data_IF_530903002072
#
_entry.id   IF_530903002072
#
_cell.length_a   1.000
_cell.length_b   1.000
_cell.length_c   1.000
_cell.angle_alpha   90.00
_cell.angle_beta   90.00
_cell.angle_gamma   90.00
#
_symmetry.space_group_name_H-M   'P 1'
#
loop_
_entity.id
_entity.type
_entity.pdbx_description
1 polymer ?
#
# COMPACT_ATOMS: atom_id res chain seq x y z
N UNK A 1 50.46 59.27 11.62
CA UNK A 1 49.43 58.78 12.40
C UNK A 1 48.39 57.49 12.22
N UNK A 2 48.62 56.21 12.10
CA UNK A 2 47.90 55.40 11.58
C UNK A 2 47.62 54.16 11.95
N UNK A 3 48.21 53.67 13.15
CA UNK A 3 48.01 52.42 13.90
C UNK A 3 46.64 52.09 14.50
N UNK A 4 45.86 52.80 15.06
CA UNK A 4 44.74 52.72 16.31
C UNK A 4 43.73 51.62 15.82
N UNK A 5 43.06 52.02 14.26
CA UNK A 5 41.98 51.65 14.26
C UNK A 5 42.03 49.82 13.71
N UNK A 6 42.99 48.81 13.34
CA UNK A 6 43.53 48.09 13.01
C UNK A 6 43.22 46.88 14.13
N UNK A 7 43.52 47.51 15.85
CA UNK A 7 43.47 46.80 17.09
C UNK A 7 42.25 46.49 17.06
N UNK A 8 41.63 47.80 17.32
CA UNK A 8 40.09 47.97 17.12
C UNK A 8 39.00 46.92 16.70
N UNK A 9 39.12 46.81 15.24
CA UNK A 9 38.67 45.56 14.38
C UNK A 9 38.84 44.11 14.67
N UNK A 10 40.08 44.52 15.19
CA UNK A 10 40.67 42.78 15.70
C UNK A 10 40.06 42.58 16.83
N UNK A 11 39.88 43.10 18.00
CA UNK A 11 39.37 43.03 19.54
C UNK A 11 37.65 43.10 19.18
N UNK A 12 37.12 43.92 18.71
CA UNK A 12 35.71 43.38 18.19
C UNK A 12 35.33 41.97 17.53
N UNK A 13 36.32 42.02 16.53
CA UNK A 13 36.05 40.29 15.87
C UNK A 13 35.61 39.38 17.13
N UNK A 14 36.98 39.44 17.71
CA UNK A 14 37.51 38.33 19.27
C UNK A 14 36.42 38.45 19.82
N UNK A 15 35.81 39.54 19.99
CA UNK A 15 34.62 39.41 21.26
C UNK A 15 33.11 38.69 19.97
N UNK A 16 32.95 38.99 18.95
CA UNK A 16 31.52 38.99 18.56
C UNK A 16 31.93 37.12 18.02
N UNK A 17 32.94 36.63 18.18
CA UNK A 17 33.30 35.10 17.94
C UNK A 17 33.24 34.30 19.31
N UNK A 18 33.72 35.27 20.42
CA UNK A 18 33.42 34.73 21.86
C UNK A 18 32.01 34.55 22.14
N UNK A 19 31.07 35.93 21.83
CA UNK A 19 29.80 35.84 21.73
C UNK A 19 28.70 34.96 20.97
N UNK A 20 29.70 34.55 19.76
CA UNK A 20 29.46 33.63 19.12
C UNK A 20 28.91 31.68 19.41
N UNK A 21 30.52 31.20 20.39
CA UNK A 21 30.61 30.53 20.63
C UNK A 21 29.87 30.04 22.03
N UNK A 22 29.60 31.48 23.05
CA UNK A 22 28.73 31.06 23.62
C UNK A 22 27.50 30.79 23.76
N UNK A 23 26.90 31.16 22.60
CA UNK A 23 25.61 31.33 22.29
C UNK A 23 25.37 29.75 21.73
N UNK A 24 26.48 29.30 20.73
CA UNK A 24 26.47 28.02 20.56
C UNK A 24 26.36 26.70 21.84
N UNK A 25 27.28 27.14 22.59
CA UNK A 25 27.17 26.64 23.66
C UNK A 25 26.00 26.31 24.56
N UNK A 26 25.41 27.60 24.56
CA UNK A 26 23.99 27.73 25.42
C UNK A 26 22.87 27.22 24.57
N UNK A 27 23.15 27.33 23.26
CA UNK A 27 21.60 26.22 22.49
C UNK A 27 22.49 25.07 22.77
N UNK A 28 23.56 24.18 22.66
CA UNK A 28 23.41 23.01 22.24
C UNK A 28 23.36 22.38 24.11
N UNK A 29 23.41 23.18 25.56
CA UNK A 29 23.06 22.84 26.94
C UNK A 29 21.34 22.58 27.15
N UNK A 30 21.22 24.24 26.06
CA UNK A 30 19.46 24.01 26.36
C UNK A 30 18.58 23.07 25.42
N UNK A 31 19.35 22.37 24.05
CA UNK A 31 18.83 21.46 23.57
C UNK A 31 19.61 19.92 24.19
N UNK A 32 20.10 20.09 25.28
CA UNK A 32 20.57 18.47 26.10
C UNK A 32 19.47 18.21 26.92
N UNK A 33 19.47 19.87 27.38
CA UNK A 33 18.50 20.01 28.89
C UNK A 33 17.08 19.45 28.24
N UNK A 34 16.93 20.11 26.96
CA UNK A 34 15.49 20.03 26.70
C UNK A 34 15.41 18.40 26.18
N UNK A 35 16.02 18.08 25.67
CA UNK A 35 16.20 16.01 24.95
C UNK A 35 16.42 15.45 26.29
N UNK A 36 16.79 15.39 27.67
CA UNK A 36 17.12 14.82 28.65
C UNK A 36 15.53 14.86 29.21
N UNK A 37 15.07 16.71 29.29
CA UNK A 37 13.58 16.71 30.08
C UNK A 37 12.65 15.92 29.29
N UNK A 38 12.51 15.92 28.06
CA UNK A 38 11.29 14.87 27.08
C UNK A 38 11.82 13.47 27.35
N UNK A 39 12.94 13.15 27.07
CA UNK A 39 13.64 11.57 27.43
C UNK A 39 13.84 10.50 29.11
N UNK A 40 13.84 12.02 29.87
CA UNK A 40 13.90 11.22 31.50
C UNK A 40 12.54 12.03 32.21
N UNK A 41 11.40 12.35 31.74
CA UNK A 41 9.76 12.00 32.27
C UNK A 41 9.52 10.87 32.61
N UNK A 42 10.62 10.19 33.07
CA UNK A 42 9.93 8.89 33.59
C UNK A 42 8.69 9.43 35.07
N UNK A 43 7.80 8.96 34.77
CA UNK A 43 6.86 8.91 35.53
C UNK A 43 7.24 7.78 36.75
N UNK A 44 6.59 8.32 37.98
CA UNK A 44 7.20 7.25 38.99
C UNK A 44 6.76 5.93 39.06
N UNK A 45 7.96 5.28 39.08
CA UNK A 45 7.79 3.64 38.23
C UNK A 45 7.09 2.85 39.22
N UNK A 46 5.38 2.96 39.19
CA UNK A 46 4.50 1.46 39.40
C UNK A 46 5.49 0.38 39.61
N UNK A 47 5.72 -0.06 39.69
CA UNK A 47 6.37 -1.96 40.03
C UNK A 47 5.78 -2.48 37.84
N UNK A 48 6.47 -2.19 37.01
CA UNK A 48 5.55 -3.13 36.05
C UNK A 48 6.05 -4.43 36.58
N UNK A 49 5.17 -5.47 36.54
CA UNK A 49 5.59 -6.62 36.29
C UNK A 49 6.28 -7.19 34.81
N UNK A 50 7.66 -7.55 35.10
CA UNK A 50 8.41 -7.81 34.29
C UNK A 50 7.99 -9.17 33.46
N UNK A 51 7.97 -9.66 32.27
CA UNK A 51 7.03 -10.71 31.56
C UNK A 51 8.35 -11.79 31.06
N UNK A 52 8.11 -12.93 30.64
CA UNK A 52 8.96 -13.57 30.33
C UNK A 52 9.33 -13.45 28.66
N UNK A 53 8.74 -12.59 28.05
CA UNK A 53 9.17 -12.33 26.98
C UNK A 53 9.13 -10.44 26.38
N UNK A 54 9.88 -10.16 25.74
CA UNK A 54 9.91 -8.72 25.78
C UNK A 54 8.95 -7.84 24.94
N UNK A 55 8.25 -9.01 23.97
CA UNK A 55 6.97 -8.61 22.97
C UNK A 55 5.94 -8.08 24.10
N UNK A 56 5.76 -8.93 25.38
CA UNK A 56 5.01 -8.75 26.47
C UNK A 56 4.79 -7.51 26.62
N UNK A 57 6.23 -7.10 27.63
CA UNK A 57 6.73 -5.91 28.14
C UNK A 57 6.17 -5.00 27.58
N UNK A 58 6.26 -4.65 25.81
CA UNK A 58 6.30 -3.66 24.91
C UNK A 58 4.64 -3.75 24.42
N UNK A 59 3.80 -4.49 24.66
CA UNK A 59 2.40 -4.85 24.74
C UNK A 59 1.73 -4.35 25.66
N UNK A 60 2.13 -4.51 27.25
CA UNK A 60 1.69 -4.12 28.38
C UNK A 60 2.09 -3.10 28.59
N UNK A 61 3.15 -1.84 28.20
CA UNK A 61 3.30 -0.74 28.32
C UNK A 61 2.74 0.25 27.65
N UNK A 62 2.11 -0.34 26.03
CA UNK A 62 1.15 0.18 24.84
C UNK A 62 -0.03 0.03 25.79
N UNK A 63 -0.76 -1.23 26.71
CA UNK A 63 -2.19 -1.31 26.91
C UNK A 63 -2.34 -0.45 28.20
N UNK A 64 -1.40 0.23 29.00
CA UNK A 64 -1.90 1.07 30.16
C UNK A 64 -2.81 0.84 30.87
N UNK A 65 -2.53 -0.53 31.52
CA UNK A 65 -3.31 -1.18 32.90
C UNK A 65 -5.16 -1.28 32.28
N UNK A 66 -5.48 -0.90 31.20
CA UNK A 66 -6.28 -1.91 30.31
C UNK A 66 -6.22 -3.66 30.62
N UNK A 67 -7.51 -4.19 30.89
CA UNK A 67 -7.74 -5.41 30.72
C UNK A 67 -7.49 -5.81 29.28
N UNK A 68 -5.98 -6.60 29.28
CA UNK A 68 -5.73 -7.31 27.65
C UNK A 68 -6.71 -8.48 27.53
N UNK A 69 -7.07 -8.46 26.06
CA UNK A 69 -7.76 -9.34 25.58
C UNK A 69 -7.34 -9.87 24.16
N UNK A 70 -7.51 -10.71 24.02
CA UNK A 70 -6.25 -11.50 23.22
C UNK A 70 -7.19 -12.23 22.19
N UNK A 71 -7.23 -12.61 21.22
CA UNK A 71 -7.71 -13.08 19.64
C UNK A 71 -6.69 -14.25 19.05
N UNK A 72 -7.27 -15.53 19.63
CA UNK A 72 -5.95 -15.82 18.68
C UNK A 72 -6.26 -16.98 17.43
N UNK A 73 -5.72 -16.30 16.35
CA UNK A 73 -6.36 -16.71 15.17
C UNK A 73 -4.80 -17.94 14.47
N UNK A 74 -4.99 -19.16 13.84
CA UNK A 74 -4.54 -20.43 13.66
C UNK A 74 -3.51 -20.83 14.57
N UNK A 75 -2.87 -20.41 15.81
CA UNK A 75 -2.74 -20.98 17.20
C UNK A 75 -2.21 -22.27 17.24
N UNK A 76 -1.33 -22.88 18.50
CA UNK A 76 -1.32 -24.16 18.74
C UNK A 76 -1.98 -23.72 20.22
N UNK A 77 -2.24 -25.13 20.87
CA UNK A 77 -2.40 -24.99 22.45
C UNK A 77 -1.54 -24.53 23.13
N UNK A 78 -0.20 -25.29 22.88
CA UNK A 78 0.99 -24.41 23.49
C UNK A 78 1.52 -23.51 23.63
N UNK A 79 1.06 -22.38 22.51
CA UNK A 79 1.25 -21.35 22.21
C UNK A 79 0.29 -20.17 23.25
N UNK A 80 -0.80 -20.24 23.23
CA UNK A 80 -2.34 -20.35 23.81
C UNK A 80 -1.63 -20.23 25.62
N UNK A 81 -1.01 -20.86 26.07
CA UNK A 81 -0.49 -21.02 27.28
C UNK A 81 0.74 -19.76 27.91
N UNK A 82 1.23 -19.69 26.29
CA UNK A 82 1.75 -18.35 26.56
C UNK A 82 1.75 -17.33 26.86
N UNK A 83 0.32 -16.59 26.28
CA UNK A 83 -0.37 -15.75 25.90
C UNK A 83 -1.47 -15.26 27.10
N UNK A 84 -1.80 -16.54 27.87
CA UNK A 84 -2.00 -16.02 29.08
C UNK A 84 -1.62 -15.55 29.91
N UNK A 85 -0.21 -15.53 29.52
CA UNK A 85 0.83 -14.35 31.08
C UNK A 85 0.60 -12.89 30.82
N UNK A 86 0.11 -13.00 29.51
CA UNK A 86 -0.58 -11.32 28.93
C UNK A 86 -1.68 -11.05 29.06
N UNK A 87 -2.53 -12.00 29.44
CA UNK A 87 -4.13 -10.98 29.02
C UNK A 87 -5.01 -12.10 28.94
N UNK A 88 -6.38 -11.87 28.93
CA UNK A 88 -7.51 -13.46 28.68
C UNK A 88 -7.60 -13.49 26.81
N UNK A 89 -7.36 -14.87 26.80
CA UNK A 89 -7.24 -15.38 25.45
C UNK A 89 -8.50 -15.82 24.84
N UNK A 90 -8.82 -15.74 23.80
CA UNK A 90 -10.10 -16.44 23.21
C UNK A 90 -9.31 -16.92 21.69
N UNK A 91 -9.51 -18.40 21.54
CA UNK A 91 -9.24 -19.01 20.24
C UNK A 91 -10.33 -18.68 19.04
N UNK A 92 -10.16 -18.32 17.91
CA UNK A 92 -10.97 -17.76 17.08
C UNK A 92 -11.11 -19.17 16.24
N UNK A 93 -11.80 -20.10 16.44
CA UNK A 93 -12.08 -21.11 15.62
C UNK A 93 -13.14 -20.77 13.95
N UNK A 94 -12.38 -21.55 13.37
CA UNK A 94 -12.86 -21.42 11.61
C UNK A 94 -12.57 -22.38 10.63
N UNK A 95 -13.62 -22.73 9.75
CA UNK A 95 -12.66 -24.24 8.97
C UNK A 95 -12.29 -23.69 8.00
N UNK A 96 -11.01 -24.65 7.98
CA UNK A 96 -9.36 -24.09 6.85
C UNK A 96 -10.00 -24.28 5.72
N UNK A 97 -9.73 -23.45 4.29
CA UNK A 97 -9.78 -23.73 3.27
C UNK A 97 -9.78 -25.58 2.79
N UNK A 98 -10.18 -25.70 1.97
CA UNK A 98 -9.95 -27.28 1.70
C UNK A 98 -8.49 -27.07 0.65
N UNK A 99 -7.40 -28.12 1.19
CA UNK A 99 -6.22 -28.01 0.45
C UNK A 99 -5.86 -28.34 -0.73
N UNK A 100 -7.09 -29.01 -1.71
CA UNK A 100 -6.77 -29.14 -3.04
C UNK A 100 -7.36 -27.80 -3.47
N UNK A 101 -7.82 -26.85 -3.22
CA UNK A 101 -8.71 -25.64 -3.70
C UNK A 101 -7.13 -24.67 -4.29
N UNK A 102 -7.22 -24.39 -5.19
CA UNK A 102 -5.94 -22.91 -5.86
C UNK A 102 -6.48 -21.73 -6.16
N UNK A 103 -5.49 -21.12 -5.86
CA UNK A 103 -5.74 -19.51 -5.77
C UNK A 103 -6.77 -19.35 -7.56
N UNK A 104 -6.22 -19.71 -8.72
CA UNK A 104 -6.98 -19.60 -9.97
C UNK A 104 -8.12 -20.26 -9.47
N UNK A 105 -9.12 -20.59 -8.34
CA UNK A 105 -10.36 -20.92 -8.59
C UNK A 105 -11.04 -19.40 -7.92
N UNK A 106 -10.48 -18.66 -7.08
CA UNK A 106 -10.66 -17.60 -6.90
C UNK A 106 -10.68 -16.00 -7.25
N UNK A 107 -9.56 -16.85 -7.93
CA UNK A 107 -9.04 -15.92 -9.08
C UNK A 107 -8.75 -16.38 -10.18
N UNK A 108 -9.92 -16.32 -10.74
CA UNK A 108 -10.04 -17.15 -12.35
C UNK A 108 -9.49 -16.29 -13.32
N UNK A 109 -9.39 -16.78 -14.59
CA UNK A 109 -8.68 -15.92 -15.92
C UNK A 109 -9.73 -15.17 -16.51
N UNK A 110 -11.48 -15.63 -16.13
CA UNK A 110 -12.81 -15.39 -16.53
C UNK A 110 -13.60 -15.26 -15.64
N UNK A 111 -14.36 -14.27 -15.92
CA UNK A 111 -15.61 -14.36 -15.54
C UNK A 111 -17.11 -14.12 -16.27
N UNK A 112 -17.79 -14.55 -16.09
CA UNK A 112 -19.24 -14.42 -17.06
C UNK A 112 -19.95 -13.35 -16.37
N UNK A 113 -19.91 -11.52 -16.67
CA UNK A 113 -20.26 -10.56 -15.90
C UNK A 113 -21.75 -10.13 -16.31
N UNK A 114 -22.49 -10.95 -17.64
CA UNK A 114 -23.17 -10.76 -18.29
C UNK A 114 -24.48 -12.03 -17.84
N UNK A 115 -24.13 -12.56 -17.36
CA UNK A 115 -24.81 -14.16 -16.51
C UNK A 115 -25.36 -14.25 -17.93
N UNK A 116 -25.14 -14.69 -19.25
CA UNK A 116 -25.99 -14.91 -20.80
C UNK A 116 -25.67 -16.06 -20.75
N UNK A 117 -25.14 -17.33 -20.55
CA UNK A 117 -24.64 -18.65 -20.85
C UNK A 117 -24.59 -19.41 -19.19
N UNK A 118 -23.71 -18.59 -18.50
CA UNK A 118 -23.87 -19.50 -17.31
C UNK A 118 -23.96 -18.16 -15.63
N UNK A 119 -24.25 -18.42 -15.01
CA UNK A 119 -24.59 -17.68 -13.71
C UNK A 119 -22.40 -18.26 -13.22
N UNK A 120 -22.14 -17.06 -12.51
CA UNK A 120 -20.47 -17.83 -12.33
C UNK A 120 -20.64 -18.49 -10.79
N UNK A 121 -20.56 -19.38 -10.60
CA UNK A 121 -19.74 -20.14 -9.37
C UNK A 121 -18.79 -19.63 -8.31
N UNK A 122 -18.48 -18.55 -7.33
CA UNK A 122 -17.61 -18.55 -6.47
C UNK A 122 -17.40 -19.17 -5.19
N UNK A 123 -16.01 -20.10 -5.25
CA UNK A 123 -15.93 -20.19 -4.34
C UNK A 123 -15.95 -19.59 -3.04
N UNK A 124 -16.56 -19.39 -2.02
CA UNK A 124 -16.40 -18.88 -0.84
C UNK A 124 -14.80 -19.53 0.07
N UNK A 125 -14.65 -18.49 0.70
CA UNK A 125 -13.45 -18.95 1.73
C UNK A 125 -14.52 -18.59 3.10
N UNK A 126 -14.25 -19.89 3.78
CA UNK A 126 -14.96 -20.18 5.16
C UNK A 126 -13.97 -18.96 6.19
N UNK A 127 -15.49 -18.02 6.48
CA UNK A 127 -15.29 -17.11 7.98
C UNK A 127 -15.68 -17.88 9.54
N UNK A 128 -14.89 -17.46 10.38
CA UNK A 128 -15.72 -17.23 11.25
C UNK A 128 -16.69 -16.32 11.88
N UNK A 129 -17.81 -16.52 12.94
CA UNK A 129 -18.80 -15.73 13.28
C UNK A 129 -18.59 -14.75 14.06
N UNK A 130 -17.84 -13.49 13.63
CA UNK A 130 -17.07 -12.37 14.07
C UNK A 130 -18.23 -12.04 15.11
N UNK A 131 -19.61 -12.03 15.31
CA UNK A 131 -20.24 -11.95 16.22
C UNK A 131 -20.65 -12.86 17.72
N UNK A 132 -19.63 -14.00 17.26
CA UNK A 132 -19.86 -14.77 19.05
C UNK A 132 -18.78 -14.54 19.37
N UNK A 133 -17.70 -13.66 19.03
CA UNK A 133 -16.33 -13.02 19.67
C UNK A 133 -16.31 -12.32 20.47
N UNK A 134 -16.06 -11.50 21.35
CA UNK A 134 -16.05 -10.32 22.12
C UNK A 134 -14.95 -9.25 21.36
N UNK A 135 -14.38 -8.27 21.83
CA UNK A 135 -13.86 -7.52 21.48
C UNK A 135 -12.32 -7.76 21.85
N UNK A 136 -11.60 -7.16 20.94
CA UNK A 136 -9.86 -7.58 21.18
C UNK A 136 -8.85 -6.28 20.79
N UNK A 137 -8.25 -6.44 22.03
CA UNK A 137 -6.99 -5.42 21.81
C UNK A 137 -5.37 -5.66 21.15
N UNK A 138 -5.49 -7.40 21.64
CA UNK A 138 -4.34 -7.33 20.88
C UNK A 138 -5.37 -8.93 20.38
N UNK A 139 -4.98 -8.87 19.00
CA UNK A 139 -5.17 -9.90 17.86
C UNK A 139 -3.21 -11.05 17.13
N UNK A 140 -3.45 -12.31 18.01
CA UNK A 140 -2.21 -12.50 17.41
C UNK A 140 -2.47 -14.27 16.76
N UNK A 141 -1.74 -13.74 15.66
CA UNK A 141 -1.57 -14.60 14.56
C UNK A 141 -0.70 -15.48 14.00
N UNK A 142 -1.17 -16.99 14.39
CA UNK A 142 0.36 -18.02 13.49
C UNK A 142 0.38 -17.88 12.04
N UNK A 143 1.03 -17.45 11.67
CA UNK A 143 1.69 -17.69 9.76
C UNK A 143 1.54 -18.83 9.75
N UNK A 144 0.41 -19.53 8.39
CA UNK A 144 0.98 -20.71 7.66
C UNK A 144 2.20 -20.62 6.85
N UNK A 145 3.27 -19.99 7.32
CA UNK A 145 4.96 -20.10 6.53
C UNK A 145 5.09 -21.29 6.21
N UNK A 146 4.41 -21.67 4.56
CA UNK A 146 5.01 -23.28 3.99
C UNK A 146 6.28 -23.51 4.48
N UNK A 147 6.83 -24.55 3.83
CA UNK A 147 8.27 -25.10 4.14
C UNK A 147 9.26 -24.21 2.88
N UNK A 148 10.37 -23.98 2.98
CA UNK A 148 11.03 -22.42 2.57
C UNK A 148 11.56 -23.13 0.84
N UNK A 149 11.16 -24.20 0.66
CA UNK A 149 11.44 -24.97 -0.87
C UNK A 149 10.70 -24.84 -1.90
N UNK A 150 9.42 -24.97 -0.68
CA UNK A 150 8.22 -24.37 -1.55
C UNK A 150 7.50 -23.30 -1.30
N UNK A 151 7.66 -22.17 -1.38
CA UNK A 151 7.51 -20.62 -1.28
C UNK A 151 6.24 -20.24 -2.04
N UNK A 152 4.45 -21.08 -2.14
CA UNK A 152 3.58 -21.00 -2.07
C UNK A 152 3.29 -18.71 -2.21
N UNK A 153 4.00 -18.28 -3.05
CA UNK A 153 4.18 -17.12 -2.17
C UNK A 153 3.10 -16.56 -1.84
N UNK A 154 2.41 -15.16 -2.53
CA UNK A 154 1.51 -14.47 -2.31
C UNK A 154 0.22 -14.94 -2.65
N UNK A 155 0.21 -16.03 -3.70
CA UNK A 155 -0.55 -16.84 -4.25
C UNK A 155 -1.11 -17.68 -3.47
N UNK A 156 -0.90 -17.88 -1.66
CA UNK A 156 -1.21 -19.17 -0.79
C UNK A 156 -2.58 -18.97 -0.31
N UNK A 157 -3.83 -19.52 -0.89
CA UNK A 157 -5.40 -19.23 -0.76
C UNK A 157 -5.48 -19.77 1.49
N UNK A 158 -4.67 -20.39 1.61
CA UNK A 158 -4.71 -20.67 3.33
C UNK A 158 -4.22 -19.36 4.05
N UNK A 159 -2.92 -19.06 3.32
CA UNK A 159 -2.28 -17.33 3.84
C UNK A 159 -3.43 -16.37 3.97
N UNK A 160 -4.27 -16.27 2.62
CA UNK A 160 -5.34 -15.21 2.26
C UNK A 160 -5.90 -15.35 3.45
N UNK A 161 -6.55 -16.47 3.32
CA UNK A 161 -7.84 -16.45 5.14
C UNK A 161 -7.19 -16.35 6.12
N UNK A 162 -6.05 -16.89 6.52
CA UNK A 162 -5.43 -16.33 7.98
C UNK A 162 -5.71 -14.70 7.67
N UNK A 163 -4.75 -13.76 7.01
CA UNK A 163 -4.87 -13.06 6.92
C UNK A 163 -6.00 -12.24 7.02
N UNK A 164 -7.39 -12.61 6.13
CA UNK A 164 -8.57 -11.73 6.17
C UNK A 164 -9.54 -12.37 7.48
N UNK A 165 -9.03 -13.12 8.17
CA UNK A 165 -10.01 -13.63 9.34
C UNK A 165 -8.83 -12.61 10.38
N UNK A 166 -7.80 -12.80 10.80
CA UNK A 166 -7.28 -11.44 11.45
C UNK A 166 -7.32 -9.95 11.51
N UNK A 167 -7.62 -9.65 9.91
CA UNK A 167 -7.84 -8.24 9.71
C UNK A 167 -9.20 -7.68 9.81
N UNK A 168 -10.32 -9.14 9.82
CA UNK A 168 -11.97 -8.60 10.03
C UNK A 168 -11.96 -8.61 11.52
N UNK A 169 -11.17 -9.43 12.15
CA UNK A 169 -11.36 -9.84 13.74
C UNK A 169 -10.97 -8.50 14.15
N UNK A 170 -9.40 -7.87 13.90
CA UNK A 170 -9.19 -6.27 14.50
C UNK A 170 -9.96 -5.22 13.92
N UNK A 171 -10.85 -5.26 12.44
CA UNK A 171 -11.87 -4.65 12.57
C UNK A 171 -13.26 -4.34 13.21
N UNK A 172 -13.77 -5.63 13.39
CA UNK A 172 -14.97 -6.02 14.16
C UNK A 172 -14.83 -5.75 15.77
N UNK A 173 -13.54 -5.42 16.38
CA UNK A 173 -13.07 -5.48 18.02
C UNK A 173 -13.43 -4.16 18.53
N UNK A 174 -13.47 -3.00 17.53
CA UNK A 174 -13.58 -1.66 17.70
C UNK A 174 -15.26 -0.90 17.77
N UNK A 175 -15.76 -1.78 18.04
CA UNK A 175 -17.30 -1.01 18.29
C UNK A 175 -17.62 -0.34 19.88
N UNK A 176 -16.97 0.08 20.42
CA UNK A 176 -17.07 1.00 21.19
C UNK A 176 -16.41 2.40 21.06
N UNK A 177 -17.48 3.21 21.13
CA UNK A 177 -17.92 4.57 21.11
C UNK A 177 -16.30 5.91 20.88
N UNK A 178 -16.04 5.62 19.32
CA UNK A 178 -15.49 6.67 18.91
C UNK A 178 -14.06 7.17 19.23
N UNK A 179 -13.76 6.34 19.88
CA UNK A 179 -12.15 6.59 20.26
C UNK A 179 -11.27 5.56 20.07
N UNK A 180 -10.27 6.30 19.55
CA UNK A 180 -9.00 5.08 18.84
C UNK A 180 -8.38 4.35 20.70
N UNK A 181 -8.85 3.24 20.27
CA UNK A 181 -8.47 1.96 21.01
C UNK A 181 -7.15 1.32 20.56
N UNK A 182 -6.54 1.35 21.46
CA UNK A 182 -4.97 0.55 20.85
C UNK A 182 -5.27 -0.61 20.64
N UNK A 183 -5.82 -0.98 19.24
CA UNK A 183 -5.60 -2.22 19.16
C UNK A 183 -4.35 -2.51 18.45
N UNK A 184 -4.03 -4.18 18.62
CA UNK A 184 -2.34 -4.37 17.85
C UNK A 184 -2.42 -5.78 17.50
N UNK A 185 -1.88 -6.15 16.59
CA UNK A 185 -2.19 -7.47 15.20
C UNK A 185 -0.48 -7.73 15.90
N UNK A 186 -0.30 -8.89 15.76
CA UNK A 186 1.09 -10.03 16.21
C UNK A 186 1.36 -11.07 15.16
N UNK A 187 1.68 -10.41 14.47
CA UNK A 187 1.78 -12.13 13.56
C UNK A 187 3.01 -12.83 13.81
N UNK A 188 2.87 -14.12 13.92
CA UNK A 188 3.81 -15.19 14.16
C UNK A 188 4.98 -16.29 12.71
N UNK A 189 5.56 -15.73 12.70
CA UNK A 189 6.16 -16.54 11.97
C UNK A 189 7.19 -15.99 10.74
N UNK A 190 7.84 -16.99 9.98
CA UNK A 190 9.02 -16.35 9.44
C UNK A 190 8.81 -15.32 7.95
N UNK A 191 7.85 -15.21 7.40
CA UNK A 191 7.12 -14.80 6.03
C UNK A 191 6.35 -13.65 6.70
N UNK A 192 5.86 -13.07 7.69
CA UNK A 192 4.99 -12.09 8.06
C UNK A 192 4.12 -12.39 7.75
N UNK A 193 3.15 -11.32 7.75
CA UNK A 193 1.68 -10.95 7.18
C UNK A 193 1.76 -10.96 5.56
N UNK A 194 -0.03 -10.81 4.96
CA UNK A 194 0.11 -10.49 3.98
C UNK A 194 0.24 -8.79 3.64
N UNK A 195 1.27 -7.84 3.22
CA UNK A 195 1.24 -6.32 3.19
C UNK A 195 0.38 -6.10 2.61
N UNK A 196 -0.37 -6.62 1.36
CA UNK A 196 -1.51 -6.23 1.01
C UNK A 196 -2.59 -5.73 1.63
N UNK A 197 -2.88 -6.66 2.56
CA UNK A 197 -3.46 -6.05 3.64
C UNK A 197 -2.86 -5.28 4.54
N UNK A 198 -1.68 -5.65 5.43
CA UNK A 198 -0.98 -5.18 6.56
C UNK A 198 -0.18 -4.68 6.14
N UNK A 199 -0.44 -2.64 5.86
CA UNK A 199 0.43 -2.13 5.30
C UNK A 199 2.10 -1.92 6.19
N UNK A 200 3.03 -1.90 5.45
CA UNK A 200 4.39 -1.78 6.22
C UNK A 200 4.35 -0.15 6.95
N UNK A 201 3.85 0.49 6.70
CA UNK A 201 3.72 1.90 8.04
C UNK A 201 3.15 1.57 9.01
N UNK A 202 2.24 0.55 9.12
CA UNK A 202 1.91 0.21 10.52
C UNK A 202 2.53 -0.51 11.19
N UNK A 203 3.94 -1.41 11.00
CA UNK A 203 4.14 -2.10 11.16
C UNK A 203 5.26 -0.91 12.32
N UNK A 204 4.90 -1.59 13.92
CA UNK A 204 5.81 -1.12 14.94
C UNK A 204 7.13 -1.65 15.47
N UNK A 205 7.28 -2.71 14.67
CA UNK A 205 8.25 -4.06 15.61
C UNK A 205 8.57 -4.99 14.67
N UNK A 206 9.68 -5.41 14.21
CA UNK A 206 9.66 -6.82 13.84
C UNK A 206 10.83 -7.45 15.37
N UNK A 207 10.92 -8.22 15.73
CA UNK A 207 11.88 -9.07 16.59
C UNK A 207 11.62 -10.36 16.25
N UNK A 208 12.81 -11.15 15.72
CA UNK A 208 13.04 -13.04 15.53
C UNK A 208 11.48 -13.24 14.56
N UNK A 209 10.69 -14.30 15.27
CA UNK A 209 9.53 -14.36 14.26
C UNK A 209 8.44 -13.52 14.16
N UNK A 210 8.49 -12.94 14.95
CA UNK A 210 7.37 -11.79 15.83
C UNK A 210 7.22 -10.01 15.15
N UNK A 211 5.98 -10.18 14.04
CA UNK A 211 5.96 -8.53 13.77
C UNK A 211 4.48 -8.47 14.53
N UNK A 212 4.66 -6.87 14.93
CA UNK A 212 3.56 -6.29 15.67
C UNK A 212 3.50 -4.80 15.29
N UNK A 213 2.00 -4.88 14.72
CA UNK A 213 1.35 -3.96 13.73
C UNK A 213 -0.28 -3.48 14.61
N UNK A 214 0.16 -2.01 14.66
CA UNK A 214 -1.16 -1.23 15.02
C UNK A 214 -1.59 -0.52 13.94
N UNK A 215 -2.70 -1.45 13.10
CA UNK A 215 -3.48 -1.31 11.55
C UNK A 215 -4.20 -0.10 11.84
N UNK A 216 -3.95 0.77 10.60
CA UNK A 216 -5.27 1.56 10.40
C UNK A 216 -6.45 1.78 9.91
N UNK A 217 -7.12 1.39 11.74
CA UNK A 217 -8.18 0.26 11.37
C UNK A 217 -9.16 1.10 10.27
N UNK A 218 -9.62 2.28 9.33
CA UNK A 218 -10.50 2.47 8.68
C UNK A 218 -9.95 1.91 7.42
N UNK A 219 -8.46 2.35 6.91
CA UNK A 219 -8.22 1.83 5.49
C UNK A 219 -8.65 0.16 5.45
N UNK A 220 -8.11 -0.34 6.68
CA UNK A 220 -8.48 -1.52 6.85
C UNK A 220 -9.70 -2.48 7.14
N UNK A 221 -10.72 -1.74 7.10
CA UNK A 221 -11.82 -2.02 6.91
C UNK A 221 -12.15 -1.53 5.87
N UNK A 222 -11.97 -0.89 5.13
CA UNK A 222 -11.82 -0.59 3.57
C UNK A 222 -11.35 -1.83 2.64
N UNK A 223 -10.37 -2.36 3.40
CA UNK A 223 -9.63 -3.55 2.54
C UNK A 223 -10.45 -5.00 2.96
N UNK A 224 -11.26 -5.06 4.30
CA UNK A 224 -12.12 -5.78 4.40
C UNK A 224 -13.57 -5.96 3.92
N UNK A 225 -13.87 -4.80 3.44
CA UNK A 225 -15.30 -4.71 2.93
C UNK A 225 -15.69 -5.32 1.13
N UNK A 226 -14.67 -5.45 0.98
CA UNK A 226 -13.70 -5.90 -0.83
C UNK A 226 -14.26 -7.57 -0.90
N UNK A 227 -15.16 -7.84 -1.68
CA UNK A 227 -14.99 -8.99 -2.21
C UNK A 227 -13.88 -9.81 -2.54
N UNK A 228 -13.85 -11.24 -2.23
CA UNK A 228 -12.88 -12.33 -2.23
C UNK A 228 -12.82 -12.79 -3.26
N UNK A 229 -12.21 -12.80 -4.42
CA UNK A 229 -11.82 -13.95 -5.63
C UNK A 229 -12.79 -12.33 -6.90
N UNK A 230 -12.66 -12.60 -7.95
CA UNK A 230 -12.65 -11.77 -9.53
C UNK A 230 -13.86 -11.97 -9.42
N UNK A 231 -14.56 -13.48 -9.13
CA UNK A 231 -16.57 -13.39 -9.65
C UNK A 231 -17.35 -12.44 -8.31
N UNK A 232 -16.60 -12.53 -7.27
CA UNK A 232 -16.92 -11.85 -6.54
C UNK A 232 -17.29 -10.07 -6.57
N UNK A 233 -15.70 -9.69 -7.11
CA UNK A 233 -15.93 -8.51 -7.47
C UNK A 233 -16.25 -7.98 -8.87
N UNK A 234 -16.82 -8.89 -9.45
CA UNK A 234 -18.13 -8.42 -10.24
C UNK A 234 -19.17 -7.71 -10.03
N UNK A 235 -19.17 -6.73 -9.93
CA UNK A 235 -20.65 -6.06 -9.24
C UNK A 235 -21.58 -5.72 -10.78
N UNK A 236 -22.45 -6.26 -10.41
CA UNK A 236 -23.97 -6.27 -11.92
C UNK A 236 -23.91 -5.12 -11.92
N UNK A 237 -23.55 -4.46 -13.36
CA UNK A 237 -23.24 -3.33 -14.16
C UNK A 237 -25.09 -3.02 -14.37
N UNK A 238 -25.45 -2.00 -13.51
CA UNK A 238 -26.84 -1.31 -13.76
C UNK A 238 -26.77 -0.34 -14.91
N UNK A 239 -27.45 -1.54 -15.91
CA UNK A 239 -27.66 -1.14 -17.49
C UNK A 239 -29.10 -0.09 -17.41
N UNK A 240 -29.12 0.98 -17.45
CA UNK A 240 -29.85 1.79 -17.43
C UNK A 240 -30.46 2.06 -18.46
N UNK A 241 -31.72 2.06 -19.05
CA UNK A 241 -32.76 2.46 -20.64
C UNK A 241 -32.56 3.14 -21.57
N UNK A 242 -31.30 3.70 -20.94
CA UNK A 242 -30.36 4.72 -22.21
C UNK A 242 -29.58 4.28 -22.61
N UNK A 243 -28.94 3.10 -21.87
CA UNK A 243 -27.68 2.37 -22.26
C UNK A 243 -26.52 3.14 -21.30
N UNK A 244 -27.08 3.68 -20.65
CA UNK A 244 -25.38 4.17 -19.55
C UNK A 244 -25.21 2.84 -18.37
N UNK A 245 -24.25 2.95 -17.81
CA UNK A 245 -23.52 1.64 -17.16
C UNK A 245 -23.86 2.55 -15.48
N UNK A 246 -24.17 2.27 -14.72
CA UNK A 246 -23.97 2.42 -13.42
C UNK A 246 -23.42 1.61 -12.11
N UNK A 247 -22.49 1.53 -11.34
CA UNK A 247 -22.15 0.90 -10.61
C UNK A 247 -22.74 1.05 -8.83
N UNK A 248 -22.68 0.07 -8.52
CA UNK A 248 -23.11 0.20 -6.77
C UNK A 248 -21.88 0.48 -5.79
N UNK A 249 -21.48 1.56 -5.74
CA UNK A 249 -20.15 1.76 -4.68
C UNK A 249 -20.82 2.01 -3.46
N UNK A 250 -21.93 1.93 -3.06
CA UNK A 250 -22.77 2.07 -1.74
C UNK A 250 -21.83 1.83 -0.48
N UNK A 251 -21.59 0.53 -0.56
CA UNK A 251 -21.00 -0.58 0.27
C UNK A 251 -19.35 -0.09 0.89
N UNK A 252 -18.73 0.71 -0.04
CA UNK A 252 -17.45 1.28 -0.11
C UNK A 252 -17.21 2.83 0.02
N UNK A 253 -17.19 2.79 1.11
CA UNK A 253 -16.83 4.62 1.29
C UNK A 253 -15.36 4.94 1.99
N UNK A 254 -14.87 5.96 1.14
CA UNK A 254 -13.50 6.20 1.83
C UNK A 254 -13.45 6.55 3.35
N UNK A 255 -11.88 5.56 3.51
CA UNK A 255 -11.86 5.18 4.86
C UNK A 255 -11.08 6.98 5.31
N UNK A 256 -11.38 7.82 4.81
CA UNK A 256 -10.69 9.20 4.84
C UNK A 256 -11.77 10.47 4.72
N UNK A 257 -11.71 11.27 5.50
CA UNK A 257 -12.88 12.24 5.56
C UNK A 257 -12.15 13.25 4.70
N UNK A 258 -12.79 13.86 3.50
CA UNK A 258 -12.36 14.60 2.92
C UNK A 258 -11.04 14.42 1.98
N UNK A 259 -10.43 13.05 1.64
CA UNK A 259 -9.59 12.62 0.85
C UNK A 259 -8.43 13.76 -0.41
N UNK A 260 -7.21 13.36 -0.15
CA UNK A 260 -6.68 14.28 -1.27
C UNK A 260 -6.27 13.38 -1.62
N UNK A 261 -6.78 13.42 -3.53
CA UNK A 261 -7.04 12.33 -4.26
C UNK A 261 -6.72 13.40 -6.03
N UNK A 262 -5.38 12.54 -6.43
CA UNK A 262 -4.80 13.15 -7.70
C UNK A 262 -4.61 12.22 -8.57
N UNK A 263 -5.29 12.77 -10.65
CA UNK A 263 -4.34 11.78 -11.22
C UNK A 263 -3.24 12.11 -11.77
N UNK A 264 -2.08 11.19 -11.85
CA UNK A 264 -1.06 10.93 -11.91
C UNK A 264 -0.35 10.63 -13.13
N UNK A 265 0.19 11.07 -13.81
CA UNK A 265 1.63 10.69 -15.20
C UNK A 265 2.83 10.59 -14.83
N UNK A 266 3.46 10.14 -15.54
CA UNK A 266 5.15 9.97 -15.35
C UNK A 266 5.67 10.07 -16.86
N UNK A 267 6.53 11.21 -16.90
CA UNK A 267 7.15 11.41 -18.29
C UNK A 267 8.75 11.40 -17.45
N UNK A 268 9.90 10.54 -18.40
CA UNK A 268 11.23 10.88 -18.52
C UNK A 268 11.56 10.48 -19.70
N UNK A 269 12.94 10.85 -19.97
CA UNK A 269 14.21 10.31 -20.96
C UNK A 269 13.65 10.70 -22.48
N UNK A 270 12.46 11.03 -22.88
CA UNK A 270 11.91 11.72 -24.12
C UNK A 270 10.96 12.44 -23.84
N UNK A 271 10.81 13.46 -24.72
CA UNK A 271 9.78 14.66 -24.86
C UNK A 271 8.70 14.52 -25.89
N UNK A 272 8.86 12.98 -26.32
CA UNK A 272 7.35 12.52 -27.19
C UNK A 272 6.35 12.10 -27.07
N UNK A 273 6.63 12.12 -25.56
CA UNK A 273 5.36 11.53 -24.52
C UNK A 273 4.60 12.64 -23.75
N UNK A 274 4.88 14.15 -24.39
CA UNK A 274 4.70 15.18 -23.79
C UNK A 274 3.34 15.63 -24.43
N UNK A 275 3.18 15.58 -25.93
CA UNK A 275 1.95 15.48 -26.39
C UNK A 275 0.43 14.28 -26.02
N UNK A 276 0.96 13.21 -25.54
CA UNK A 276 0.54 12.69 -24.88
C UNK A 276 -0.41 12.80 -23.51
N UNK A 277 0.43 13.29 -22.92
CA UNK A 277 -0.20 13.90 -21.38
C UNK A 277 -0.69 15.15 -21.33
N UNK A 278 -0.43 15.91 -22.30
CA UNK A 278 -1.17 17.37 -22.80
C UNK A 278 -2.49 16.99 -22.83
N UNK A 279 -2.72 15.67 -24.09
CA UNK A 279 -3.76 14.85 -24.21
C UNK A 279 -4.51 14.59 -23.51
N UNK A 280 -4.38 13.28 -22.36
CA UNK A 280 -4.41 12.85 -20.93
C UNK A 280 -5.06 14.23 -19.86
N UNK A 281 -4.27 15.09 -19.43
CA UNK A 281 -4.87 16.18 -18.75
C UNK A 281 -5.94 16.65 -19.47
N UNK A 282 -6.44 17.39 -20.70
CA UNK A 282 -7.64 17.65 -21.62
C UNK A 282 -8.87 17.00 -21.61
N UNK A 283 -8.34 15.12 -21.57
CA UNK A 283 -9.31 14.72 -21.60
C UNK A 283 -10.14 14.46 -20.25
N UNK A 284 -9.31 14.57 -19.02
CA UNK A 284 -9.77 14.03 -17.70
C UNK A 284 -10.37 15.90 -17.66
N UNK A 285 -9.85 16.76 -17.53
CA UNK A 285 -10.68 18.25 -17.54
C UNK A 285 -11.80 18.17 -18.29
N UNK A 286 -12.31 17.24 -19.25
CA UNK A 286 -13.05 17.60 -20.05
C UNK A 286 -14.49 16.90 -19.46
N UNK A 287 -14.29 16.06 -18.96
CA UNK A 287 -14.58 14.69 -17.91
C UNK A 287 -15.36 15.67 -16.84
N UNK A 288 -15.72 16.94 -16.53
CA UNK A 288 -15.06 17.69 -15.16
C UNK A 288 -14.70 17.15 -13.70
N UNK A 289 -13.80 16.30 -14.12
CA UNK A 289 -13.06 15.93 -12.51
C UNK A 289 -12.90 16.89 -11.68
N UNK A 290 -12.78 16.91 -10.16
CA UNK A 290 -12.27 17.47 -9.42
C UNK A 290 -11.37 17.29 -9.08
N UNK A 291 -10.33 16.17 -9.20
CA UNK A 291 -8.77 16.03 -8.62
C UNK A 291 -7.71 16.80 -9.28
N UNK A 292 -6.82 16.91 -8.49
CA UNK A 292 -5.02 17.58 -8.62
C UNK A 292 -4.97 16.52 -9.70
N UNK A 293 -4.30 17.21 -11.21
CA UNK A 293 -3.22 16.65 -11.83
C UNK A 293 -2.26 16.61 -11.76
N UNK A 294 -1.10 15.68 -11.53
CA UNK A 294 0.51 15.68 -10.95
C UNK A 294 1.56 14.99 -11.93
N UNK A 295 1.99 15.72 -12.32
CA UNK A 295 3.10 14.90 -13.10
C UNK A 295 4.34 14.92 -12.68
N UNK A 296 4.83 13.73 -12.53
CA UNK A 296 6.71 13.77 -12.09
C UNK A 296 7.04 13.90 -13.84
N UNK A 297 8.13 14.63 -13.56
CA UNK A 297 9.41 15.14 -14.69
C UNK A 297 10.83 14.87 -14.34
N UNK A 298 11.78 14.15 -15.11
CA UNK A 298 12.99 14.58 -15.06
C UNK A 298 13.61 15.64 -15.47
N UNK A 299 14.95 15.95 -15.09
CA UNK A 299 15.91 16.97 -16.27
C UNK A 299 15.58 16.83 -18.08
N UNK A 300 14.78 15.83 -18.49
CA UNK A 300 15.51 15.68 -20.10
C UNK A 300 14.06 16.78 -20.42
N UNK A 301 13.09 16.74 -19.95
CA UNK A 301 12.29 17.47 -20.13
C UNK A 301 12.07 18.79 -20.03
N UNK A 302 12.33 19.90 -21.83
CA UNK A 302 12.69 21.54 -21.49
C UNK A 302 11.48 22.01 -21.02
N UNK A 303 12.39 23.70 -21.05
CA UNK A 303 11.45 24.63 -19.83
C UNK A 303 10.28 24.59 -20.53
N UNK A 304 10.10 24.65 -22.22
CA UNK A 304 9.27 24.95 -22.77
C UNK A 304 8.42 23.90 -22.73
N UNK A 305 8.33 22.32 -23.13
CA UNK A 305 7.54 21.76 -22.92
C UNK A 305 6.50 21.53 -21.47
N UNK A 306 7.69 21.88 -20.35
CA UNK A 306 7.26 21.75 -18.94
C UNK A 306 6.59 23.38 -18.71
N UNK A 307 6.23 24.36 -19.93
CA UNK A 307 5.43 25.23 -19.90
C UNK A 307 3.89 24.94 -20.32
N UNK A 308 3.96 24.19 -21.17
CA UNK A 308 2.52 23.85 -22.31
C UNK A 308 2.08 22.55 -21.11
N UNK A 309 2.61 21.96 -20.45
CA UNK A 309 2.20 21.06 -19.87
C UNK A 309 1.40 21.59 -18.57
N UNK A 310 2.20 22.91 -17.97
CA UNK A 310 1.41 23.66 -16.91
C UNK A 310 0.15 24.09 -17.72
N UNK A 311 0.24 24.67 -18.84
CA UNK A 311 -0.79 24.93 -19.40
C UNK A 311 -2.23 24.71 -19.53
N UNK A 312 -1.56 23.05 -20.09
CA UNK A 312 -2.85 21.99 -20.03
C UNK A 312 -3.23 21.29 -18.89
N UNK A 313 -2.66 21.66 -17.56
CA UNK A 313 -3.17 21.84 -16.17
C UNK A 313 -2.68 21.09 -15.08
N UNK A 314 -1.20 20.91 -15.59
CA UNK A 314 -0.36 19.99 -14.75
C UNK A 314 0.69 20.27 -13.96
N UNK A 315 0.49 19.90 -12.50
CA UNK A 315 1.35 20.31 -11.20
C UNK A 315 2.37 19.30 -11.34
N UNK A 316 3.74 20.12 -12.02
CA UNK A 316 4.48 19.55 -12.54
C UNK A 316 5.51 18.93 -11.04
N UNK A 317 6.06 17.73 -10.68
CA UNK A 317 7.00 17.69 -9.97
C UNK A 317 8.32 16.56 -10.22
N UNK A 318 9.68 17.57 -9.96
CA UNK A 318 10.78 17.22 -10.60
C UNK A 318 11.06 15.47 -9.56
N UNK A 319 11.36 14.57 -10.29
CA UNK A 319 12.30 13.52 -10.24
C UNK A 319 13.47 12.68 -10.58
N UNK A 320 14.06 12.80 -9.63
CA UNK A 320 15.69 11.54 -10.12
C UNK A 320 15.32 10.30 -10.17
N UNK A 321 15.68 9.64 -12.37
CA UNK A 321 15.29 8.94 -12.25
C UNK A 321 15.37 7.63 -11.87
N UNK A 322 14.66 6.39 -12.15
CA UNK A 322 15.60 5.27 -11.36
C UNK A 322 15.60 4.25 -12.39
N UNK A 323 17.36 3.86 -12.32
CA UNK A 323 17.30 2.88 -13.53
C UNK A 323 16.45 1.46 -13.45
N UNK A 324 15.97 0.87 -14.17
CA UNK A 324 15.90 -0.61 -14.47
C UNK A 324 17.20 -1.65 -13.79
N UNK A 325 17.54 -2.36 -13.31
CA UNK A 325 18.47 -3.57 -12.78
C UNK A 325 19.29 -4.13 -13.93
N UNK A 326 18.32 -4.69 -14.83
CA UNK A 326 18.38 -5.34 -15.58
C UNK A 326 18.37 -5.18 -17.11
N UNK A 327 17.95 -3.62 -16.90
CA UNK A 327 17.90 -3.37 -18.76
C UNK A 327 19.44 -3.04 -19.38
N UNK A 328 19.87 -3.32 -20.87
CA UNK A 328 20.71 -2.90 -21.26
C UNK A 328 20.56 -1.26 -21.71
N UNK A 329 22.23 -0.63 -21.37
CA UNK A 329 22.29 0.77 -21.89
C UNK A 329 21.46 1.55 -22.83
N UNK A 330 20.79 2.55 -22.93
CA UNK A 330 19.90 3.47 -23.76
C UNK A 330 18.42 2.28 -24.54
N UNK A 331 18.16 1.02 -23.44
CA UNK A 331 17.25 0.64 -23.95
C UNK A 331 16.52 1.55 -23.72
N UNK A 332 14.90 1.22 -24.39
CA UNK A 332 13.88 2.31 -24.24
C UNK A 332 13.34 1.83 -22.52
N UNK A 333 13.35 0.90 -22.40
CA UNK A 333 13.15 0.23 -21.45
C UNK A 333 13.74 1.02 -19.92
N UNK A 334 15.11 1.23 -20.40
CA UNK A 334 16.29 1.71 -19.15
C UNK A 334 15.93 2.50 -17.60
N UNK A 335 14.80 3.46 -17.98
CA UNK A 335 14.11 4.33 -17.06
C UNK A 335 13.00 3.88 -16.10
N UNK A 336 12.48 2.92 -16.64
CA UNK A 336 10.55 2.61 -16.22
C UNK A 336 10.44 2.59 -15.16
N UNK A 337 11.64 2.10 -14.21
CA UNK A 337 11.50 1.97 -12.88
C UNK A 337 11.06 3.35 -12.17
N UNK A 338 11.52 4.63 -12.95
CA UNK A 338 11.25 6.05 -12.49
C UNK A 338 9.86 5.72 -11.61
N UNK A 339 9.25 5.31 -12.78
CA UNK A 339 7.60 4.87 -12.52
C UNK A 339 6.84 4.52 -10.99
N UNK A 340 8.11 4.14 -10.08
CA UNK A 340 7.80 4.24 -8.92
C UNK A 340 7.70 4.84 -7.92
N UNK A 341 8.21 6.55 -8.26
CA UNK A 341 8.21 7.46 -7.79
C UNK A 341 6.80 8.13 -7.58
N UNK A 342 5.68 7.55 -8.03
CA UNK A 342 4.51 7.58 -7.69
C UNK A 342 4.06 7.24 -5.71
N UNK A 343 4.88 6.64 -5.84
CA UNK A 343 4.72 5.84 -3.93
C UNK A 343 4.66 7.06 -3.29
N UNK A 344 6.30 8.19 -3.61
CA UNK A 344 6.42 8.99 -2.68
C UNK A 344 6.07 10.43 -3.14
N UNK A 345 4.31 10.13 -3.31
CA UNK A 345 3.81 11.46 -3.65
C UNK A 345 2.60 11.70 -2.15
N UNK A 346 3.55 11.52 -1.17
CA UNK A 346 2.90 11.53 0.23
C UNK A 346 2.06 12.33 0.88
N UNK A 347 2.10 13.53 -0.19
CA UNK A 347 0.83 14.14 0.54
C UNK A 347 -0.53 14.29 -0.04
N UNK A 348 -0.43 13.09 -0.90
CA UNK A 348 -1.97 12.57 -1.37
C UNK A 348 -2.40 11.48 -0.74
N UNK A 349 -3.78 10.89 -0.38
CA UNK A 349 -4.42 9.57 0.13
C UNK A 349 -4.54 8.64 -0.89
N UNK A 350 -4.61 8.61 -1.92
CA UNK A 350 -4.77 7.89 -3.10
C UNK A 350 -4.30 8.47 -4.60
N UNK A 351 -4.13 7.54 -5.17
CA UNK A 351 -3.72 8.22 -6.46
C UNK A 351 -4.37 7.50 -7.54
N UNK A 352 -4.84 7.37 -9.14
CA UNK A 352 -4.93 7.01 -10.26
C UNK A 352 -3.88 7.43 -11.00
N UNK A 353 -2.79 6.49 -11.07
CA UNK A 353 -1.52 6.70 -12.22
C UNK A 353 -2.38 6.45 -13.32
N UNK A 354 -1.63 7.32 -14.88
CA UNK A 354 -2.53 7.13 -16.15
C UNK A 354 -1.06 7.20 -16.27
N UNK A 355 -0.60 6.16 -17.65
CA UNK A 355 0.52 6.27 -18.41
C UNK A 355 -0.12 7.18 -19.97
N UNK A 356 0.92 8.15 -20.19
CA UNK A 356 0.79 9.52 -21.19
C UNK A 356 0.21 8.82 -22.10
N UNK A 357 -0.03 7.62 -22.80
CA UNK A 357 -0.58 7.04 -23.86
C UNK A 357 -1.83 6.73 -24.03
N UNK A 358 -2.58 6.92 -22.67
CA UNK A 358 -4.36 7.24 -22.39
C UNK A 358 -5.03 8.31 -22.59
N UNK A 359 -6.07 8.16 -22.95
CA UNK A 359 -7.34 9.42 -22.92
C UNK A 359 -8.65 8.69 -22.17
N UNK A 360 -9.19 9.68 -21.22
CA UNK A 360 -10.18 9.58 -20.20
C UNK A 360 -11.29 10.39 -21.43
N UNK A 361 -12.64 9.01 -21.28
CA UNK A 361 -13.14 9.25 -22.02
C UNK A 361 -14.90 9.53 -21.54
N UNK A 362 -14.93 9.23 -20.01
CA UNK A 362 -15.92 9.63 -19.33
C UNK A 362 -14.97 9.63 -17.31
N UNK A 363 -16.07 10.32 -17.07
CA UNK A 363 -15.22 10.46 -15.74
C UNK A 363 -15.00 9.80 -14.68
N UNK A 364 -13.62 9.43 -14.35
CA UNK A 364 -13.51 7.83 -13.57
C UNK A 364 -13.33 8.45 -12.10
N UNK A 365 -13.26 9.82 -11.49
CA UNK A 365 -13.48 9.94 -9.90
C UNK A 365 -14.03 9.03 -9.00
N UNK A 366 -15.29 8.04 -9.54
CA UNK A 366 -15.64 7.24 -8.87
C UNK A 366 -14.79 6.41 -8.07
N UNK A 367 -13.59 5.81 -8.78
CA UNK A 367 -12.81 4.74 -8.64
C UNK A 367 -12.15 5.03 -8.03
N UNK A 368 -11.50 6.20 -7.16
CA UNK A 368 -10.79 6.52 -5.65
C UNK A 368 -11.36 6.01 -5.19
N UNK A 369 -12.26 5.56 -4.66
CA UNK A 369 -13.24 4.70 -3.34
C UNK A 369 -12.46 3.60 -3.28
N UNK A 370 -11.80 2.81 -4.19
CA UNK A 370 -11.23 1.13 -4.38
C UNK A 370 -9.60 1.34 -3.16
N UNK A 371 -9.21 0.35 -2.45
CA UNK A 371 -8.39 0.13 -1.90
C UNK A 371 -6.77 -0.20 -2.94
N UNK A 372 -5.42 0.31 -2.55
CA UNK A 372 -4.33 -0.13 -3.03
C UNK A 372 -4.26 -1.59 -3.04
N UNK A 373 -3.45 -2.35 -4.45
CA UNK A 373 -3.80 -1.83 -5.50
C UNK A 373 -4.84 -2.59 -6.88
N UNK A 374 -5.47 -1.72 -7.38
CA UNK A 374 -6.41 -1.87 -8.64
C UNK A 374 -5.98 -1.50 -9.76
N UNK A 375 -5.99 -2.49 -10.89
CA UNK A 375 -5.42 -2.20 -11.85
C UNK A 375 -5.85 -2.77 -13.08
N UNK A 376 -6.19 -2.77 -14.37
CA UNK A 376 -6.66 -3.09 -16.02
C UNK A 376 -5.64 -4.63 -15.48
N UNK A 377 -6.33 -5.68 -15.96
CA UNK A 377 -5.87 -6.61 -16.69
C UNK A 377 -4.53 -6.41 -17.83
N UNK A 378 -4.03 -7.17 -18.09
CA UNK A 378 -3.62 -7.29 -19.38
C UNK A 378 -3.12 -8.80 -19.89
N UNK A 379 -3.37 -8.92 -21.19
CA UNK A 379 -3.73 -10.29 -21.87
C UNK A 379 -2.35 -10.99 -21.67
N UNK A 380 -1.94 -12.03 -22.13
CA UNK A 380 -0.89 -13.14 -22.13
C UNK A 380 0.22 -12.69 -20.92
N UNK A 381 0.57 -14.02 -19.77
CA UNK A 381 2.04 -13.64 -19.27
C UNK A 381 2.54 -12.68 -18.22
N UNK A 382 1.26 -11.80 -18.09
CA UNK A 382 2.06 -10.32 -17.16
C UNK A 382 0.08 -10.19 -16.78
N UNK A 383 -0.16 -10.06 -15.62
CA UNK A 383 -1.72 -10.57 -15.04
C UNK A 383 -2.20 -8.79 -14.80
N UNK A 384 -1.46 -7.53 -14.40
CA UNK A 384 -2.22 -6.29 -15.04
C UNK A 384 -1.27 -5.26 -15.64
N UNK A 385 -2.03 -4.49 -16.62
CA UNK A 385 -1.30 -3.43 -17.09
C UNK A 385 -1.35 -2.44 -16.25
N UNK A 386 -0.37 -1.83 -16.29
CA UNK A 386 0.44 -0.63 -15.37
C UNK A 386 0.58 0.63 -16.10
N UNK A 387 -0.36 0.47 -16.90
CA UNK A 387 -1.22 2.21 -17.77
C UNK A 387 -2.42 2.39 -17.17
N UNK A 388 -3.14 2.12 -16.02
CA UNK A 388 -4.03 2.60 -15.42
C UNK A 388 -3.96 1.68 -13.87
N UNK A 389 -3.41 2.51 -12.53
CA UNK A 389 -3.23 1.58 -10.89
C UNK A 389 -4.26 2.37 -10.34
N UNK A 390 -4.87 2.17 -9.50
CA UNK A 390 -5.07 3.23 -8.10
C UNK A 390 -3.55 2.58 -7.12
N UNK A 391 -3.52 3.72 -6.24
CA UNK A 391 -2.23 3.63 -5.47
C UNK A 391 -2.61 4.23 -3.99
N UNK A 392 -1.86 4.02 -2.88
CA UNK A 392 -1.83 4.41 -1.66
C UNK A 392 -0.48 5.15 -1.59
N UNK A 393 -0.03 6.16 -1.44
CA UNK A 393 1.58 6.94 -1.23
C UNK A 393 1.48 6.03 0.02
N UNK A 394 2.73 6.06 0.07
CA UNK A 394 4.00 5.25 1.37
C UNK A 394 5.33 5.04 0.76
N UNK A 395 6.61 6.00 1.54
CA UNK A 395 7.58 6.32 1.27
C UNK A 395 7.90 4.47 1.85
N UNK A 396 7.57 3.55 2.90
CA UNK A 396 7.69 2.37 3.14
C UNK A 396 7.52 1.42 1.83
N UNK A 397 6.25 1.23 1.30
CA UNK A 397 5.75 0.84 0.32
C UNK A 397 7.13 1.10 -0.88
N UNK A 398 7.68 1.94 -1.43
CA UNK A 398 8.86 2.87 -2.12
C UNK A 398 10.06 1.82 -2.02
N UNK A 399 10.70 2.39 -0.77
CA UNK A 399 11.98 1.41 -0.15
C UNK A 399 11.03 -0.05 -0.27
N UNK A 400 10.39 -0.88 0.30
CA UNK A 400 10.29 -1.97 -0.17
C UNK A 400 10.29 -2.32 -1.51
N UNK A 401 9.41 -1.57 -2.84
CA UNK A 401 9.53 -1.88 -3.94
C UNK A 401 10.75 -1.68 -4.32
N UNK A 402 11.87 -0.61 -3.81
CA UNK A 402 13.34 -0.36 -4.68
C UNK A 402 13.69 -1.65 -4.01
N UNK A 403 13.81 -2.29 -2.90
CA UNK A 403 14.33 -3.36 -2.29
C UNK A 403 14.30 -4.14 -3.25
N UNK A 404 12.86 -4.73 -3.54
CA UNK A 404 12.63 -6.15 -4.21
C UNK A 404 12.62 -5.52 -6.03
N UNK A 405 13.55 -4.60 -6.50
CA UNK A 405 13.61 -4.52 -7.41
C UNK A 405 15.13 -5.27 -8.07
N UNK A 406 15.76 -5.84 -7.11
CA UNK A 406 16.89 -6.14 -7.63
C UNK A 406 16.63 -8.06 -7.51
N UNK A 407 15.46 -8.57 -7.50
CA UNK A 407 15.10 -9.95 -6.93
C UNK A 407 14.87 -10.69 -7.94
N UNK A 408 13.72 -9.77 -8.94
CA UNK A 408 12.62 -9.51 -9.44
C UNK A 408 13.12 -9.59 -10.79
N UNK A 409 13.68 -10.99 -11.58
CA UNK A 409 14.03 -11.15 -13.27
C UNK A 409 13.25 -10.50 -14.24
N UNK A 410 13.52 -9.21 -14.43
CA UNK A 410 12.31 -8.98 -15.59
C UNK A 410 12.61 -9.25 -16.86
N UNK A 411 11.88 -10.13 -17.40
CA UNK A 411 12.65 -10.69 -18.88
C UNK A 411 12.54 -9.70 -19.82
N UNK A 412 11.54 -8.68 -19.57
CA UNK A 412 11.26 -7.88 -20.93
C UNK A 412 12.05 -6.33 -20.43
N UNK A 413 12.93 -6.48 -19.42
CA UNK A 413 13.14 -5.19 -18.91
C UNK A 413 12.36 -3.92 -18.05
N UNK A 414 11.18 -3.88 -18.30
CA UNK A 414 10.11 -3.34 -18.26
C UNK A 414 9.77 -2.89 -16.87
N UNK A 415 8.65 -1.66 -16.11
CA UNK A 415 8.03 -2.15 -15.01
C UNK A 415 7.02 -3.25 -14.42
N UNK A 416 6.43 -3.20 -15.76
CA UNK A 416 5.27 -4.28 -15.67
C UNK A 416 5.33 -5.73 -14.69
N UNK A 417 7.02 -5.69 -15.14
CA UNK A 417 7.61 -7.18 -14.75
C UNK A 417 7.98 -6.89 -13.46
N UNK A 418 8.73 -5.73 -12.89
CA UNK A 418 8.78 -5.41 -11.57
C UNK A 418 8.05 -4.67 -10.40
N UNK A 419 6.32 -4.65 -10.88
CA UNK A 419 5.30 -4.77 -10.01
C UNK A 419 4.67 -5.74 -10.18
N UNK A 420 5.64 -7.05 -10.43
CA UNK A 420 5.56 -8.44 -9.61
C UNK A 420 5.94 -8.24 -8.66
N UNK A 421 6.44 -7.56 -7.75
CA UNK A 421 6.52 -7.07 -6.36
C UNK A 421 5.41 -7.48 -6.11
N UNK A 422 4.21 -7.31 -6.13
CA UNK A 422 3.14 -7.30 -5.91
C UNK A 422 2.75 -8.80 -5.93
N UNK A 423 3.43 -9.92 -6.26
CA UNK A 423 3.06 -11.63 -6.81
C UNK A 423 4.09 -12.18 -6.67
N UNK A 424 5.37 -11.75 -6.37
CA UNK A 424 6.47 -13.17 -5.60
C UNK A 424 6.35 -14.39 -6.36
N UNK A 425 7.00 -13.94 -7.56
CA UNK A 425 7.73 -15.08 -7.98
C UNK A 425 7.42 -16.36 -8.89
N UNK A 426 6.86 -16.45 -9.72
CA UNK A 426 6.90 -17.96 -10.67
C UNK A 426 7.75 -17.90 -11.95
N UNK A 427 8.64 -18.18 -12.52
CA UNK A 427 8.34 -18.84 -13.45
C UNK A 427 7.83 -20.44 -14.42
N UNK A 428 7.79 -20.40 -15.30
CA UNK A 428 7.04 -21.52 -16.18
C UNK A 428 6.92 -21.28 -17.58
N UNK A 429 6.83 -22.39 -18.43
CA UNK A 429 7.41 -22.63 -19.73
C UNK A 429 5.90 -22.80 -20.48
N UNK A 430 5.64 -22.21 -21.69
CA UNK A 430 4.57 -22.48 -22.37
C UNK A 430 4.39 -21.83 -23.21
N UNK A 431 4.13 -22.55 -24.92
CA UNK A 431 3.63 -21.94 -25.90
C UNK A 431 2.24 -22.25 -26.17
N UNK A 432 1.61 -21.70 -26.97
CA UNK A 432 -0.19 -21.78 -27.38
C UNK A 432 -0.50 -21.37 -28.17
N UNK A 433 -0.57 -20.26 -29.11
CA UNK A 433 -1.28 -19.51 -30.40
C UNK A 433 -2.52 -18.86 -30.03
N UNK A 434 -2.43 -18.18 -31.36
CA UNK A 434 -4.01 -18.30 -31.65
C UNK A 434 -5.28 -17.34 -30.66
N UNK A 435 -5.05 -15.42 -30.58
CA UNK A 435 -5.56 -14.50 -30.71
C UNK A 435 -6.79 -14.85 -30.46
N UNK A 436 -7.93 -14.03 -29.43
CA UNK A 436 -8.80 -14.07 -29.54
C UNK A 436 -8.92 -12.61 -28.46
N UNK A 437 -10.14 -11.98 -28.12
CA UNK A 437 -10.84 -11.01 -27.06
C UNK A 437 -10.95 -11.77 -26.01
N UNK A 438 -11.32 -10.64 -24.96
CA UNK A 438 -11.18 -11.08 -23.43
C UNK A 438 -9.79 -11.15 -23.23
N UNK A 439 -9.85 -10.89 -21.45
CA UNK A 439 -11.15 -10.57 -20.14
C UNK A 439 -10.70 -10.56 -19.28
N UNK A 440 -9.98 -9.99 -18.37
CA UNK A 440 -10.30 -9.34 -17.23
C UNK A 440 -9.63 -10.58 -15.94
N UNK A 441 -9.88 -9.79 -14.82
CA UNK A 441 -9.11 -10.43 -13.39
C UNK A 441 -7.34 -10.88 -12.77
N UNK A 442 -6.54 -10.47 -12.10
CA UNK A 442 -6.85 -9.96 -10.81
C UNK A 442 -6.08 -8.98 -10.70
N UNK A 443 -6.25 -7.88 -9.90
CA UNK A 443 -5.69 -6.90 -8.92
C UNK A 443 -7.13 -5.75 -8.96
N UNK A 444 -7.83 -6.11 -7.82
CA UNK A 444 -9.25 -5.53 -7.86
C UNK A 444 -10.01 -4.87 -9.07
N UNK A 445 -10.30 -6.35 -10.00
CA UNK A 445 -10.48 -6.08 -11.37
C UNK A 445 -11.61 -5.39 -11.84
N UNK A 446 -11.61 -4.21 -12.07
CA UNK A 446 -12.32 -3.18 -12.02
C UNK A 446 -12.76 -2.90 -13.60
N UNK A 447 -11.50 -2.37 -14.06
CA UNK A 447 -11.09 -1.45 -15.17
C UNK A 447 -11.39 -1.53 -16.83
N UNK A 448 -12.68 -2.46 -17.01
CA UNK A 448 -12.35 -3.82 -18.27
C UNK A 448 -13.89 -3.72 -18.78
N UNK A 449 -15.18 -3.21 -18.78
CA UNK A 449 -15.84 -2.87 -19.76
C UNK A 449 -15.83 -1.10 -19.92
N UNK A 450 -14.69 -0.08 -19.29
CA UNK A 450 -14.61 1.08 -19.65
C UNK A 450 -13.38 1.40 -20.00
N UNK A 451 -12.67 1.32 -21.25
CA UNK A 451 -11.77 1.64 -21.89
C UNK A 451 -11.94 1.54 -23.00
N UNK A 452 -12.49 2.40 -24.14
CA UNK A 452 -12.88 2.29 -25.45
C UNK A 452 -11.90 3.02 -26.10
N UNK A 453 -10.91 3.20 -25.28
CA UNK A 453 -9.08 3.71 -25.67
C UNK A 453 -8.79 2.63 -27.20
N UNK A 454 -8.51 3.62 -28.22
CA UNK A 454 -7.65 3.05 -29.50
C UNK A 454 -6.64 3.02 -29.15
N UNK A 455 -5.53 2.12 -29.44
CA UNK A 455 -4.25 2.34 -29.75
C UNK A 455 -4.06 2.34 -31.10
#
# INVERSE_FOLDING_TARGET
MAAGANGMKLYLLVLTLLSLTLHLLFLTSSFHLKYHLVHHRQKPYLAQKKHSSPIFDFLAARLEGKEIKIGLVNTHVEEENKWKELGETTVVHFDRVPKDRRWEEYFTDWVEEDEKWATPKCPDIPMPSYKSYGEFNVVVVKMPCGNVIQRKGIRDVFRLQVNLVAANLAVQSVKINGTDQNLFVVFIGTCGPMWEIFRCDDLLRHEGDFWIYKPELRRLKQKVLMPVGACQLAVSPRKHGDGKITYDFTKLSSPIDHPKEAYVTVIHTSEEYVCGAIVLAQSIVQTNSTKDLVLLADESITKESRLALRAAGWIIKDIERIRSPYAETYAYNEWNYSKLRIWQLTEYDKLIFIDSDFIVLENIDEFFVYPQLSAVRNDEKVIFNSGIMLIEPSDCIFEMLMNERYTLMSYNGGDQVSLKAFEGHIEGQGEGSKARKHGYCVVSSWANEFLNIRS
#
